data_IF_581788336042
#
_entry.id   IF_581788336042
#
_cell.length_a   1.000
_cell.length_b   1.000
_cell.length_c   1.000
_cell.angle_alpha   90.00
_cell.angle_beta   90.00
_cell.angle_gamma   90.00
#
_symmetry.space_group_name_H-M   'P 1'
#
loop_
_entity.id
_entity.type
_entity.pdbx_description
1 polymer ?
#
# COMPACT_ATOMS: atom_id res chain seq x y z
N UNK A 1 15.84 10.14 -5.97
CA UNK A 1 14.99 10.43 -6.01
C UNK A 1 13.59 9.37 -7.08
N UNK A 2 14.49 8.88 -7.69
CA UNK A 2 13.03 7.74 -8.03
C UNK A 2 13.55 6.28 -7.97
N UNK A 3 14.74 5.78 -6.94
CA UNK A 3 14.43 4.82 -6.73
C UNK A 3 13.21 4.26 -5.92
N UNK A 4 12.14 4.62 -5.62
CA UNK A 4 10.91 4.47 -4.68
C UNK A 4 9.93 4.79 -5.76
N UNK A 5 9.93 5.28 -6.44
CA UNK A 5 8.94 5.58 -7.12
C UNK A 5 8.88 4.88 -8.60
N UNK A 6 9.83 3.97 -9.21
CA UNK A 6 9.53 2.60 -10.34
C UNK A 6 8.27 1.61 -10.23
N UNK A 7 8.02 1.18 -11.25
CA UNK A 7 6.58 0.42 -11.16
C UNK A 7 7.11 -0.90 -10.78
N UNK A 8 8.32 -1.28 -11.13
CA UNK A 8 9.19 -2.92 -9.95
C UNK A 8 9.05 -2.39 -8.69
N UNK A 9 9.41 -1.28 -7.94
CA UNK A 9 9.41 -1.07 -6.07
C UNK A 9 7.56 -1.42 -5.50
N UNK A 10 7.19 -0.30 -6.86
CA UNK A 10 5.60 -0.64 -6.36
C UNK A 10 4.90 -2.12 -6.30
N UNK A 11 5.53 -2.71 -7.78
CA UNK A 11 5.01 -3.95 -7.57
C UNK A 11 5.43 -5.01 -6.48
N UNK A 12 6.79 -4.93 -5.75
CA UNK A 12 7.25 -5.64 -4.85
C UNK A 12 6.65 -5.31 -3.84
N UNK A 13 6.78 -4.04 -3.60
CA UNK A 13 5.65 -3.44 -1.96
C UNK A 13 4.33 -4.04 -2.13
N UNK A 14 3.80 -4.03 -3.45
CA UNK A 14 2.57 -4.41 -3.39
C UNK A 14 2.56 -6.18 -2.71
N UNK A 15 3.40 -6.86 -3.54
CA UNK A 15 3.54 -8.37 -2.86
C UNK A 15 3.57 -8.35 -1.75
N UNK A 16 4.64 -8.08 -0.75
CA UNK A 16 4.63 -8.11 0.50
C UNK A 16 3.74 -7.29 0.95
N UNK A 17 3.04 -6.50 0.78
CA UNK A 17 1.90 -6.17 1.54
C UNK A 17 0.87 -7.57 1.63
N UNK A 18 0.29 -7.77 0.06
CA UNK A 18 -0.42 -8.92 -0.52
C UNK A 18 -0.61 -10.21 0.88
N UNK A 19 1.20 -10.37 0.77
CA UNK A 19 1.59 -11.63 1.52
C UNK A 19 1.12 -11.48 3.06
N UNK A 20 1.30 -10.50 3.74
CA UNK A 20 1.29 -9.75 4.96
C UNK A 20 -0.54 -9.82 5.11
N UNK A 21 -1.25 -9.78 4.37
CA UNK A 21 -2.47 -9.79 4.35
C UNK A 21 -3.27 -10.94 3.88
N UNK A 22 -2.07 -12.18 3.63
CA UNK A 22 -3.33 -13.09 2.53
C UNK A 22 -3.67 -13.99 3.84
N UNK A 23 -5.00 -15.00 3.39
CA UNK A 23 -5.26 -14.45 2.21
C UNK A 23 -6.36 -14.06 1.00
N UNK A 24 -6.06 -12.44 1.68
CA UNK A 24 -7.43 -11.58 1.65
C UNK A 24 -7.00 -10.97 0.35
N UNK A 25 -7.71 -10.83 -0.72
CA UNK A 25 -7.47 -10.07 -2.39
C UNK A 25 -8.06 -8.58 -2.42
N UNK A 26 -7.42 -7.74 -2.73
CA UNK A 26 -7.83 -6.41 -2.54
C UNK A 26 -7.83 -5.84 -4.35
N UNK A 27 -8.34 -4.47 -4.24
CA UNK A 27 -8.84 -3.61 -5.45
C UNK A 27 -7.66 -3.04 -5.69
N UNK A 28 -7.48 -2.06 -6.35
CA UNK A 28 -6.67 -1.17 -6.92
C UNK A 28 -6.26 -0.37 -5.89
N UNK A 29 -7.83 0.24 -6.06
CA UNK A 29 -7.81 1.43 -4.68
C UNK A 29 -7.52 1.05 -3.69
N UNK A 30 -7.65 0.24 -2.64
CA UNK A 30 -6.75 -0.56 -1.50
C UNK A 30 -5.61 -0.69 -1.52
N UNK A 31 -5.13 -1.21 -2.77
CA UNK A 31 -3.71 -1.13 -2.43
C UNK A 31 -3.44 -0.01 -2.57
N UNK A 32 -3.50 0.73 -3.48
CA UNK A 32 -3.06 2.30 -3.92
C UNK A 32 -2.61 2.88 -2.16
N UNK A 33 -3.74 2.60 -1.25
CA UNK A 33 -4.36 3.33 -0.13
C UNK A 33 -2.66 2.59 0.96
N UNK A 34 -2.99 1.20 0.55
CA UNK A 34 -1.92 0.61 1.57
C UNK A 34 -0.81 1.03 1.40
N UNK A 35 -0.08 0.99 -0.47
CA UNK A 35 1.01 1.28 -0.68
C UNK A 35 1.30 2.71 -0.12
N UNK A 36 0.76 3.71 -0.25
CA UNK A 36 0.95 5.01 0.50
C UNK A 36 1.11 4.67 2.16
N UNK A 37 0.16 4.44 2.64
CA UNK A 37 0.53 3.92 4.17
C UNK A 37 1.55 3.52 4.68
N UNK A 38 1.93 2.32 3.76
CA UNK A 38 3.46 1.73 4.18
C UNK A 38 4.41 2.37 4.24
N UNK A 39 4.47 3.44 3.32
CA UNK A 39 5.50 4.27 3.05
C UNK A 39 5.71 5.47 4.29
N UNK A 40 4.60 5.72 4.39
CA UNK A 40 4.19 7.17 5.53
C UNK A 40 3.71 6.49 6.40
N UNK A 41 3.64 5.59 7.31
CA UNK A 41 2.96 4.82 8.12
C UNK A 41 2.81 5.53 9.26
N UNK A 42 3.86 6.90 9.47
CA UNK A 42 3.64 8.22 10.49
C UNK A 42 2.28 8.71 10.12
N UNK A 43 1.72 8.23 8.86
CA UNK A 43 0.18 9.21 8.88
C UNK A 43 -0.73 8.59 9.53
N UNK A 44 -1.27 7.20 9.76
CA UNK A 44 -1.98 6.58 10.52
C UNK A 44 -2.37 7.50 11.42
N UNK A 45 -3.59 7.17 11.62
CA UNK A 45 -4.19 8.05 13.18
C UNK A 45 -4.39 6.85 14.02
N UNK A 46 -3.21 6.45 14.68
CA UNK A 46 -3.91 5.66 15.83
C UNK A 46 -2.44 4.52 15.67
N UNK A 47 -2.09 4.39 17.22
CA UNK A 47 -0.23 3.37 17.42
C UNK A 47 0.54 3.35 16.20
N UNK A 48 1.03 4.45 16.14
CA UNK A 48 2.47 4.74 15.23
C UNK A 48 3.30 4.49 16.08
N UNK A 49 3.12 4.34 17.62
CA UNK A 49 4.34 4.33 18.49
C UNK A 49 5.37 3.12 18.03
N UNK A 50 6.60 3.71 17.51
CA UNK A 50 7.58 3.09 17.50
C UNK A 50 8.24 2.74 16.07
N UNK A 51 7.20 2.83 15.05
CA UNK A 51 6.89 2.92 13.64
C UNK A 51 7.34 4.60 12.98
N UNK A 52 8.37 4.49 12.26
CA UNK A 52 9.00 5.43 11.56
C UNK A 52 8.37 5.00 9.87
N UNK A 53 8.02 6.28 9.48
CA UNK A 53 8.11 6.18 8.26
C UNK A 53 8.70 6.00 7.34
N UNK A 54 9.41 4.80 5.84
CA UNK A 54 10.26 4.38 5.00
C UNK A 54 10.58 5.60 4.59
N UNK A 55 9.63 6.70 4.03
CA UNK A 55 10.25 7.84 3.21
C UNK A 55 9.96 9.13 3.62
N UNK A 56 10.57 9.77 3.51
CA UNK A 56 10.46 11.40 3.64
C UNK A 56 9.12 11.76 3.80
N UNK A 57 8.64 12.34 4.56
CA UNK A 57 6.76 13.57 4.16
C UNK A 57 6.81 13.93 3.27
N UNK A 58 6.04 14.07 2.85
CA UNK A 58 5.67 15.18 1.33
C UNK A 58 4.76 16.10 1.81
N UNK A 59 5.07 17.12 1.32
CA UNK A 59 4.28 18.70 1.11
C UNK A 59 2.68 18.28 0.45
N UNK A 60 3.17 17.99 -0.84
CA UNK A 60 1.66 17.56 -1.73
C UNK A 60 1.18 15.81 -1.63
N UNK A 61 1.19 15.73 -0.50
CA UNK A 61 0.14 14.28 -0.56
C UNK A 61 -0.83 13.83 -1.41
N UNK A 62 -1.66 15.04 -2.08
CA UNK A 62 -2.25 14.63 -2.61
C UNK A 62 -2.11 13.61 -4.17
N UNK A 63 -1.27 14.55 -4.66
CA UNK A 63 -0.78 14.55 -6.11
C UNK A 63 0.43 13.01 -5.68
N UNK A 64 0.60 12.93 -4.74
CA UNK A 64 1.90 11.58 -4.23
C UNK A 64 0.84 10.74 -4.61
N UNK A 65 0.08 10.83 -3.67
CA UNK A 65 -1.21 9.51 -4.06
C UNK A 65 -2.18 9.07 -5.35
N UNK A 66 -1.91 10.09 -6.34
CA UNK A 66 -2.31 9.82 -7.89
C UNK A 66 -1.27 8.86 -8.31
N UNK A 67 -0.01 9.66 -8.24
CA UNK A 67 1.07 9.33 -8.73
C UNK A 67 1.30 7.98 -8.75
N UNK A 68 1.31 7.12 -7.37
CA UNK A 68 1.71 5.85 -6.84
C UNK A 68 0.42 5.20 -7.28
N UNK A 69 -0.33 5.34 -7.37
CA UNK A 69 -1.87 4.40 -7.67
C UNK A 69 -1.48 4.09 -9.38
N UNK A 70 -1.10 4.91 -10.27
CA UNK A 70 -0.21 4.45 -11.46
C UNK A 70 0.20 3.72 -11.24
N UNK A 71 1.74 3.82 -10.22
CA UNK A 71 2.51 3.11 -9.77
C UNK A 71 2.32 1.72 -9.68
N UNK A 72 0.97 1.35 -8.83
CA UNK A 72 1.17 0.29 -8.48
C UNK A 72 -0.04 -0.31 -9.44
N UNK A 73 -0.41 0.13 -10.32
CA UNK A 73 -1.33 -0.54 -11.39
C UNK A 73 -0.66 -0.82 -12.25
N UNK A 74 0.54 -0.41 -12.72
CA UNK A 74 1.58 -1.08 -13.64
C UNK A 74 3.12 -1.88 -13.09
N UNK A 75 2.96 -1.85 -11.59
CA UNK A 75 3.60 -2.62 -10.65
C UNK A 75 2.94 -3.87 -10.66
N UNK A 76 1.29 -3.66 -10.34
CA UNK A 76 0.61 -5.37 -10.25
C UNK A 76 0.38 -6.15 -11.46
N UNK A 77 0.64 -5.43 -12.58
CA UNK A 77 0.62 -5.50 -13.89
C UNK A 77 1.77 -7.03 -14.00
N UNK A 78 3.27 -6.04 -13.40
CA UNK A 78 4.46 -6.89 -13.65
C UNK A 78 4.89 -8.21 -12.63
N UNK A 79 3.61 -7.85 -11.68
CA UNK A 79 3.76 -9.09 -10.21
C UNK A 79 3.02 -10.15 -10.61
N UNK A 80 1.84 -10.09 -11.88
CA UNK A 80 1.22 -11.05 -12.42
C UNK A 80 1.96 -11.69 -13.46
N UNK A 81 2.57 -10.72 -14.37
CA UNK A 81 3.55 -11.66 -14.98
C UNK A 81 4.69 -12.53 -14.70
N UNK A 82 5.20 -12.10 -13.60
CA UNK A 82 6.04 -12.82 -12.43
C UNK A 82 5.44 -13.82 -11.75
N UNK A 83 3.98 -14.49 -11.83
CA UNK A 83 3.79 -14.77 -10.94
C UNK A 83 3.44 -15.25 -9.83
N UNK A 84 3.88 -14.09 -9.17
CA UNK A 84 4.10 -14.09 -7.69
C UNK A 84 2.46 -13.48 -7.19
N UNK A 85 1.50 -13.17 -8.19
CA UNK A 85 0.05 -12.78 -7.58
C UNK A 85 -0.81 -13.31 -8.33
N UNK A 86 -2.20 -13.36 -7.87
CA UNK A 86 -3.41 -13.68 -8.85
C UNK A 86 -4.51 -12.71 -9.20
N UNK A 87 -4.69 -12.38 -10.56
CA UNK A 87 -5.60 -11.24 -10.79
C UNK A 87 -7.00 -11.85 -10.87
N UNK A 88 -7.96 -11.75 -9.77
CA UNK A 88 -9.35 -12.20 -10.27
C UNK A 88 -10.40 -11.09 -10.64
N UNK A 89 -11.12 -11.69 -11.31
CA UNK A 89 -12.20 -10.54 -11.50
C UNK A 89 -13.49 -11.37 -11.63
N UNK A 90 -14.40 -10.68 -10.71
CA UNK A 90 -15.62 -11.07 -10.48
C UNK A 90 -15.95 -10.25 -11.12
N UNK A 91 -17.80 -10.35 -10.58
CA UNK A 91 -18.94 -8.85 -10.38
C UNK A 91 -18.98 -7.86 -10.04
N UNK A 92 -18.08 -7.91 -9.01
CA UNK A 92 -17.43 -6.87 -8.20
C UNK A 92 -16.57 -5.76 -8.78
N UNK A 93 -15.45 -6.28 -9.57
CA UNK A 93 -14.52 -5.93 -10.32
C UNK A 93 -13.01 -6.84 -10.37
N UNK A 94 -12.57 -6.47 -10.52
CA UNK A 94 -10.79 -6.71 -10.16
C UNK A 94 -10.14 -6.80 -9.10
N UNK A 95 -9.84 -7.78 -8.55
CA UNK A 95 -9.12 -7.95 -6.86
C UNK A 95 -7.78 -8.75 -7.43
N UNK A 96 -6.84 -8.39 -5.96
CA UNK A 96 -5.49 -9.20 -7.13
C UNK A 96 -5.01 -10.06 -5.04
N UNK A 97 -4.20 -10.98 -5.37
CA UNK A 97 -4.49 -11.67 -4.19
C UNK A 97 -3.15 -12.41 -4.10
N UNK A 98 -1.98 -12.50 -3.17
CA UNK A 98 -0.74 -12.83 -3.63
C UNK A 98 -0.89 -14.65 -3.53
N UNK A 99 0.30 -15.22 -4.38
CA UNK A 99 0.46 -16.38 -4.55
C UNK A 99 0.93 -17.11 -3.57
N UNK A 100 0.79 -18.65 -3.11
CA UNK A 100 1.73 -19.23 -2.64
C UNK A 100 3.49 -18.88 -2.50
N UNK A 101 4.18 -18.82 -3.56
CA UNK A 101 4.88 -18.39 -4.23
C UNK A 101 5.91 -17.14 -3.50
N UNK A 102 4.85 -16.41 -3.44
CA UNK A 102 5.06 -14.90 -2.76
C UNK A 102 5.88 -14.98 -1.26
N UNK A 103 5.18 -15.92 -0.52
CA UNK A 103 5.76 -16.10 0.73
C UNK A 103 7.49 -16.41 0.29
N UNK A 104 7.71 -17.26 -0.20
CA UNK A 104 8.96 -17.70 -0.27
C UNK A 104 10.16 -16.63 -0.50
N UNK A 105 9.58 -15.79 -1.80
CA UNK A 105 10.12 -14.45 -2.51
C UNK A 105 10.46 -13.37 -1.32
N UNK A 106 9.32 -13.41 -0.50
CA UNK A 106 9.19 -12.37 0.62
C UNK A 106 10.17 -12.66 1.42
N UNK A 107 10.70 -14.01 2.05
CA UNK A 107 11.26 -14.68 3.07
C UNK A 107 12.76 -14.44 2.40
N UNK A 108 13.21 -14.01 1.04
CA UNK A 108 14.47 -13.63 0.78
C UNK A 108 14.67 -11.95 0.65
N UNK A 109 13.78 -11.48 0.87
CA UNK A 109 13.94 -9.99 0.75
C UNK A 109 14.52 -9.21 1.96
N UNK A 110 15.64 -9.51 2.08
CA UNK A 110 16.64 -8.95 3.81
C UNK A 110 17.29 -7.87 3.71
N UNK A 111 17.54 -6.56 2.68
CA UNK A 111 17.65 -5.66 3.29
C UNK A 111 17.34 -4.80 4.02
N UNK A 112 18.15 -3.92 4.93
CA UNK A 112 16.95 -3.14 5.60
C UNK A 112 16.13 -2.91 5.59
N UNK A 113 15.76 -2.67 4.41
CA UNK A 113 14.66 -1.32 3.88
C UNK A 113 13.62 -2.72 3.50
N UNK A 114 14.10 -3.59 3.16
CA UNK A 114 12.64 -4.74 2.43
C UNK A 114 12.65 -5.21 4.06
N UNK A 115 13.35 -5.40 4.88
CA UNK A 115 13.07 -5.54 6.34
C UNK A 115 11.80 -4.69 7.04
N UNK A 116 12.07 -3.60 6.72
CA UNK A 116 11.08 -2.88 7.59
C UNK A 116 9.89 -2.81 6.74
N UNK A 117 9.71 -2.62 5.66
CA UNK A 117 8.87 -2.51 4.77
C UNK A 117 8.09 -4.76 5.11
N UNK A 118 8.28 -4.91 5.07
CA UNK A 118 7.60 -6.15 5.90
C UNK A 118 6.80 -5.91 7.48
N UNK A 119 7.97 -5.69 8.48
CA UNK A 119 7.29 -5.49 9.45
C UNK A 119 6.48 -4.42 9.17
N UNK A 120 6.52 -3.72 8.62
CA UNK A 120 5.59 -2.11 8.70
C UNK A 120 3.65 -2.97 8.07
N UNK A 121 4.23 -3.75 6.79
CA UNK A 121 3.11 -4.38 6.32
C UNK A 121 2.70 -4.99 7.39
N UNK A 122 3.11 -5.97 8.05
CA UNK A 122 2.54 -7.03 8.89
C UNK A 122 1.73 -6.31 10.18
N UNK A 123 2.49 -5.13 10.60
CA UNK A 123 1.74 -4.11 11.92
C UNK A 123 0.59 -3.76 10.73
N UNK A 124 0.48 -3.24 9.80
CA UNK A 124 -0.72 -2.53 8.96
C UNK A 124 -1.94 -3.73 8.82
N UNK A 125 -1.24 -4.54 8.31
CA UNK A 125 -2.41 -6.06 8.55
C UNK A 125 -2.97 -6.22 9.89
N UNK A 126 -1.90 -6.00 11.41
CA UNK A 126 -2.74 -6.42 12.44
C UNK A 126 -3.84 -5.43 12.83
N UNK A 127 -3.05 -4.34 12.44
CA UNK A 127 -4.14 -3.54 12.33
C UNK A 127 -5.24 -3.20 11.66
N UNK A 128 -5.22 -3.75 10.85
CA UNK A 128 -6.70 -4.01 10.12
C UNK A 128 -7.46 -5.31 11.09
N UNK A 129 -6.80 -6.28 11.12
CA UNK A 129 -7.46 -7.54 11.34
C UNK A 129 -7.98 -6.88 12.75
N UNK A 130 -7.40 -6.43 13.73
CA UNK A 130 -8.09 -6.11 15.43
C UNK A 130 -9.45 -4.71 15.09
N UNK A 131 -9.02 -3.97 13.84
CA UNK A 131 -10.18 -2.95 13.90
C UNK A 131 -11.35 -3.02 13.06
N UNK A 132 -10.81 -4.54 12.18
CA UNK A 132 -12.12 -4.82 10.73
C UNK A 132 -11.90 -4.35 9.66
N UNK A 133 -11.66 -5.13 8.84
CA UNK A 133 -10.65 -4.32 7.52
C UNK A 133 -11.82 -3.82 6.95
N UNK A 134 -12.91 -3.87 6.84
CA UNK A 134 -13.67 -2.60 6.26
C UNK A 134 -13.83 -0.99 7.05
N UNK A 135 -13.81 -1.34 8.86
CA UNK A 135 -13.39 -0.10 8.81
C UNK A 135 -12.03 0.40 9.09
N UNK A 136 -11.32 -0.24 9.21
CA UNK A 136 -9.86 0.51 8.98
C UNK A 136 -9.60 0.96 7.17
N UNK A 137 -10.44 0.26 6.35
CA UNK A 137 -10.28 0.92 4.79
C UNK A 137 -10.83 2.41 5.00
N UNK A 138 -12.13 2.54 5.55
CA UNK A 138 -12.39 3.76 5.40
C UNK A 138 -12.17 4.70 6.41
N UNK A 139 -11.04 4.45 7.37
CA UNK A 139 -10.04 5.28 8.00
C UNK A 139 -9.58 5.76 6.78
N UNK A 140 -8.80 5.31 5.90
CA UNK A 140 -7.72 5.28 5.54
C UNK A 140 -8.26 6.07 4.08
N UNK A 141 -9.75 6.27 3.66
CA UNK A 141 -10.13 6.80 2.80
C UNK A 141 -10.38 8.53 3.31
N UNK A 142 -11.00 8.20 4.40
CA UNK A 142 -11.20 9.71 5.10
C UNK A 142 -9.91 10.32 5.04
N UNK A 143 -8.44 9.64 5.60
CA UNK A 143 -7.68 10.56 5.39
C UNK A 143 -7.11 11.05 3.95
N UNK A 144 -7.27 10.51 3.24
CA UNK A 144 -7.39 10.90 1.31
C UNK A 144 -8.08 12.24 1.41
N UNK A 145 -9.21 11.87 1.83
CA UNK A 145 -10.23 12.56 1.52
C UNK A 145 -9.94 14.26 2.45
N UNK A 146 -9.84 14.12 3.46
CA UNK A 146 -9.34 15.16 4.31
C UNK A 146 -7.83 16.25 3.42
N UNK A 147 -7.52 15.44 3.02
CA UNK A 147 -5.95 16.26 2.36
C UNK A 147 -6.58 16.88 0.50
N UNK A 148 -7.88 15.91 0.05
CA UNK A 148 -8.37 17.05 -0.77
C UNK A 148 -8.97 18.01 -0.29
N UNK A 149 -9.62 17.87 0.73
CA UNK A 149 -10.39 19.24 1.09
C UNK A 149 -9.06 20.34 1.37
N UNK A 150 -8.10 19.94 2.26
CA UNK A 150 -7.10 20.74 2.83
C UNK A 150 -6.69 21.18 1.15
N UNK A 151 -6.07 20.72 0.25
CA UNK A 151 -6.05 21.07 -1.12
C UNK A 151 -6.78 22.18 -1.67
N UNK A 152 -8.10 21.91 -1.75
CA UNK A 152 -9.33 22.82 -2.27
C UNK A 152 -9.07 24.24 -1.39
N UNK A 153 -8.98 24.11 -0.29
CA UNK A 153 -8.99 25.19 0.70
C UNK A 153 -7.95 25.97 0.34
N UNK A 154 -6.88 25.62 -0.48
CA UNK A 154 -5.71 26.29 0.18
C UNK A 154 -5.50 27.07 -1.24
N UNK A 155 -6.30 26.89 -2.61
CA UNK A 155 -6.70 27.63 -3.95
C UNK A 155 -7.62 28.80 -4.01
N UNK A 156 -7.15 30.17 -3.58
CA UNK A 156 -8.15 31.11 -3.45
C UNK A 156 -9.24 30.89 -5.09
N UNK A 157 -10.48 31.05 -4.56
CA UNK A 157 -11.24 31.08 -5.76
C UNK A 157 -11.37 32.55 -6.79
#
# INVERSE_FOLDING_TARGET
PELFNSPLEAGLRAVVLLDAFAPHAFDLRSLSLLDYYVVHAGDIEADTEGLESLHPPVAARRGEFFVRRRLVEEGLALMERAFLLDKIADGNGLTFRARDVAAAMVDLMESPYNRRLRETSRWIADCAEREGHETFFARLENGVGRWTHEVEGDFPS
#
